data_IF_344184185408
#
_entry.id   IF_344184185408
#
_cell.length_a   1.000
_cell.length_b   1.000
_cell.length_c   1.000
_cell.angle_alpha   90.00
_cell.angle_beta   90.00
_cell.angle_gamma   90.00
#
_symmetry.space_group_name_H-M   'P 1'
#
loop_
_entity.id
_entity.type
_entity.pdbx_description
1 polymer ?
#
# COMPACT_ATOMS: atom_id res chain seq x y z
N UNK A 1 -10.44 1.15 8.60
CA UNK A 1 -9.67 1.48 7.59
C UNK A 1 -9.77 3.00 7.63
N UNK A 2 -8.25 3.03 8.19
CA UNK A 2 -7.97 4.86 7.95
C UNK A 2 -6.60 5.00 7.21
N UNK A 3 -7.28 6.24 6.43
CA UNK A 3 -6.38 6.46 5.28
C UNK A 3 -5.30 7.61 5.37
N UNK A 4 -3.63 7.39 5.27
CA UNK A 4 -2.86 8.48 5.98
C UNK A 4 -2.69 8.75 7.30
N UNK A 5 -3.39 7.91 8.07
CA UNK A 5 -2.70 8.71 9.53
C UNK A 5 -1.97 9.45 9.82
N UNK A 6 -1.92 10.39 10.90
CA UNK A 6 -0.60 11.09 11.37
C UNK A 6 0.26 9.55 12.49
N UNK A 7 1.49 9.87 12.57
CA UNK A 7 2.17 8.85 13.16
C UNK A 7 1.36 8.95 14.37
N UNK A 8 1.00 10.17 15.39
CA UNK A 8 0.38 10.10 16.33
C UNK A 8 -0.45 9.44 16.70
N UNK A 9 -1.73 9.72 15.26
CA UNK A 9 -3.02 8.80 15.47
C UNK A 9 -2.84 7.46 14.98
N UNK A 10 -1.55 6.91 14.41
CA UNK A 10 -1.30 5.61 14.51
C UNK A 10 -1.15 4.70 15.22
N UNK A 11 -0.15 5.66 16.79
CA UNK A 11 0.45 5.33 17.91
C UNK A 11 -0.79 5.15 19.04
N UNK A 12 -1.45 5.83 18.68
CA UNK A 12 -2.74 6.02 19.75
C UNK A 12 -3.73 4.70 19.30
N UNK A 13 -4.45 5.20 18.00
CA UNK A 13 -5.53 3.98 17.72
C UNK A 13 -5.13 2.85 17.14
N UNK A 14 -4.26 2.59 15.96
CA UNK A 14 -3.92 1.46 15.38
C UNK A 14 -3.12 0.64 16.00
N UNK A 15 -3.17 0.10 17.20
CA UNK A 15 -2.83 -1.24 17.74
C UNK A 15 -3.19 -2.71 17.18
N UNK A 16 -2.32 -3.42 16.70
CA UNK A 16 -2.48 -4.82 16.07
C UNK A 16 -1.74 -5.34 17.16
N UNK A 17 -2.12 -6.51 17.79
CA UNK A 17 -1.87 -7.51 19.15
C UNK A 17 -0.92 -7.94 18.05
N UNK A 18 -0.13 -8.38 18.80
CA UNK A 18 1.15 -9.56 18.21
C UNK A 18 2.44 -8.39 17.34
N UNK A 19 1.97 -7.12 16.75
CA UNK A 19 3.14 -6.25 16.35
C UNK A 19 3.92 -5.82 17.34
N UNK A 20 5.35 -5.18 17.27
CA UNK A 20 6.42 -4.61 17.57
C UNK A 20 5.30 -3.00 17.99
N UNK A 21 5.91 -2.31 18.62
CA UNK A 21 6.23 -0.57 18.55
C UNK A 21 6.84 -0.28 17.33
N UNK A 22 5.84 0.80 16.93
CA UNK A 22 6.13 1.65 15.32
C UNK A 22 5.96 0.75 14.32
N UNK A 23 5.34 -0.17 14.44
CA UNK A 23 5.15 -1.22 13.30
C UNK A 23 3.57 -1.29 13.13
N UNK A 24 2.86 -1.17 11.53
CA UNK A 24 1.91 -1.44 11.30
C UNK A 24 1.73 -2.10 10.36
N UNK A 25 0.23 -2.30 9.86
CA UNK A 25 -0.21 -2.72 8.68
C UNK A 25 -0.75 -1.90 8.15
N UNK A 26 -0.19 -2.21 6.93
CA UNK A 26 -0.55 -1.00 5.69
C UNK A 26 -1.22 -1.56 4.23
N UNK A 27 -2.42 -1.44 3.99
CA UNK A 27 -2.67 -1.72 2.88
C UNK A 27 -1.44 -1.74 1.62
N UNK A 28 -1.67 -2.72 0.56
CA UNK A 28 -0.20 -2.58 -0.45
C UNK A 28 -1.43 -2.33 -1.95
N UNK A 29 -2.78 -1.85 -1.52
CA UNK A 29 -3.54 -1.38 -2.96
C UNK A 29 -4.37 -3.10 -3.65
N UNK A 30 -3.93 -4.15 -3.10
CA UNK A 30 -4.46 -5.20 -3.42
C UNK A 30 -5.79 -5.17 -3.11
N UNK A 31 -6.97 -5.60 -3.29
CA UNK A 31 -8.43 -5.88 -3.00
C UNK A 31 -9.26 -6.99 -3.45
N UNK A 32 -9.53 -7.77 -2.59
CA UNK A 32 -10.55 -8.82 -3.46
C UNK A 32 -11.93 -8.38 -2.52
N UNK A 33 -12.34 -8.16 -3.62
CA UNK A 33 -14.23 -7.71 -2.88
C UNK A 33 -15.56 -8.27 -3.80
N UNK A 34 -16.06 -8.55 -2.47
CA UNK A 34 -17.69 -8.94 -2.82
C UNK A 34 -18.38 -8.26 -3.25
N UNK A 35 -19.56 -7.96 -4.33
CA UNK A 35 -20.37 -7.16 -4.96
C UNK A 35 -20.84 -6.07 -4.12
N UNK A 36 -20.66 -6.41 -2.73
CA UNK A 36 -21.36 -5.45 -1.76
C UNK A 36 -20.90 -4.45 -1.64
N UNK A 37 -19.62 -3.84 -2.18
CA UNK A 37 -18.78 -2.65 -2.11
C UNK A 37 -19.25 -2.18 -3.07
N UNK A 38 -20.19 -2.39 -4.50
CA UNK A 38 -20.86 -1.67 -5.61
C UNK A 38 -21.81 -0.75 -4.98
N UNK A 39 -22.45 -1.69 -4.04
CA UNK A 39 -23.47 -1.22 -3.70
C UNK A 39 -23.31 0.01 -2.37
N UNK A 40 -22.38 -0.16 -1.91
CA UNK A 40 -22.31 0.85 -0.79
C UNK A 40 -21.30 2.27 -1.68
N UNK A 41 -20.71 1.78 -2.91
CA UNK A 41 -20.20 2.72 -3.71
C UNK A 41 -21.43 3.93 -4.50
N UNK A 42 -22.35 2.84 -5.35
CA UNK A 42 -23.62 3.27 -5.28
C UNK A 42 -24.33 4.72 -4.42
N UNK A 43 -24.62 4.11 -3.06
CA UNK A 43 -25.29 4.70 -2.66
C UNK A 43 -24.17 6.10 -2.30
N UNK A 44 -23.13 6.16 -1.94
CA UNK A 44 -22.49 7.13 -2.27
C UNK A 44 -22.59 8.16 -2.60
N UNK A 45 -22.13 8.00 -4.26
CA UNK A 45 -22.23 8.29 -5.42
C UNK A 45 -23.96 9.17 -5.42
N UNK A 46 -24.85 8.37 -5.31
CA UNK A 46 -26.14 9.05 -5.00
C UNK A 46 -26.14 10.16 -4.17
N UNK A 47 -25.55 9.88 -2.71
CA UNK A 47 -25.24 10.81 -1.79
C UNK A 47 -24.98 12.33 -2.01
N UNK A 48 -23.73 12.25 -2.65
CA UNK A 48 -22.93 12.91 -3.13
C UNK A 48 -22.39 12.86 -4.65
N UNK A 49 -23.20 13.38 -5.49
CA UNK A 49 -22.92 12.53 -7.48
C UNK A 49 -21.94 13.79 -7.87
N UNK A 50 -21.62 14.83 -6.81
CA UNK A 50 -20.50 15.61 -7.40
C UNK A 50 -18.85 15.63 -6.63
N UNK A 51 -19.11 14.92 -5.56
CA UNK A 51 -17.59 14.57 -4.74
C UNK A 51 -17.35 13.67 -5.36
N UNK A 52 -16.01 13.60 -5.19
CA UNK A 52 -15.07 12.45 -5.38
C UNK A 52 -14.79 11.26 -4.51
N UNK A 53 -15.44 10.13 -5.11
CA UNK A 53 -15.99 9.26 -4.57
C UNK A 53 -14.21 8.35 -4.36
N UNK A 54 -14.55 8.05 -3.04
CA UNK A 54 -13.17 7.41 -2.36
C UNK A 54 -13.29 5.82 -2.22
N UNK A 55 -12.50 5.00 -2.26
CA UNK A 55 -12.86 3.75 -2.00
C UNK A 55 -12.43 3.48 -0.47
N UNK A 56 -11.58 4.16 0.56
CA UNK A 56 -11.04 3.86 1.34
C UNK A 56 -12.23 3.78 2.57
N UNK A 57 -13.35 5.04 2.22
CA UNK A 57 -14.71 5.24 3.35
C UNK A 57 -15.48 3.70 3.14
N UNK A 58 -15.55 3.57 1.31
CA UNK A 58 -16.98 2.29 0.87
C UNK A 58 -15.86 0.98 2.15
N UNK A 59 -14.44 0.77 2.08
CA UNK A 59 -14.05 -0.55 2.22
C UNK A 59 -14.37 -0.47 3.64
N UNK A 60 -14.34 0.60 4.86
CA UNK A 60 -14.31 1.13 6.24
C UNK A 60 -15.66 0.47 6.57
N UNK A 61 -16.85 0.94 5.80
CA UNK A 61 -18.19 0.46 5.91
C UNK A 61 -18.69 -0.44 5.36
N UNK A 62 -17.85 -1.78 4.53
CA UNK A 62 -17.75 -2.98 4.14
C UNK A 62 -17.30 -3.77 4.89
N UNK A 63 -16.37 -3.19 5.95
CA UNK A 63 -16.16 -3.80 6.89
C UNK A 63 -16.75 -3.80 8.14
N UNK A 64 -17.69 -3.23 8.29
CA UNK A 64 -18.95 -3.78 9.50
C UNK A 64 -20.13 -4.01 8.43
N UNK A 65 -20.43 -4.43 7.46
CA UNK A 65 -21.61 -4.92 6.82
C UNK A 65 -21.00 -6.51 6.95
N UNK A 66 -19.90 -7.35 6.66
CA UNK A 66 -19.69 -8.29 6.23
C UNK A 66 -18.14 -9.10 7.18
N UNK A 67 -17.61 -9.92 6.51
CA UNK A 67 -16.62 -10.64 7.36
C UNK A 67 -15.64 -10.21 6.25
N UNK A 68 -14.48 -8.90 7.17
CA UNK A 68 -13.50 -8.53 6.42
C UNK A 68 -12.06 -9.00 7.06
N UNK A 69 -11.58 -9.09 5.90
CA UNK A 69 -10.40 -9.86 6.10
C UNK A 69 -9.08 -9.15 5.23
N UNK A 70 -7.83 -9.09 6.38
CA UNK A 70 -6.58 -9.11 5.69
C UNK A 70 -6.14 -10.11 5.40
N UNK A 71 -4.83 -10.16 4.23
CA UNK A 71 -3.59 -10.61 4.05
C UNK A 71 -2.37 -10.09 4.14
N UNK A 72 -1.92 -10.65 5.41
CA UNK A 72 -0.53 -10.36 5.24
C UNK A 72 0.54 -11.00 4.49
N UNK A 73 1.53 -10.44 3.97
CA UNK A 73 2.42 -11.37 2.90
C UNK A 73 3.68 -10.93 3.26
N UNK A 74 4.74 -11.79 3.70
CA UNK A 74 6.54 -11.96 3.63
C UNK A 74 6.78 -11.11 2.52
N UNK A 75 6.15 -10.24 1.97
CA UNK A 75 7.13 -10.61 0.02
C UNK A 75 7.58 -8.75 0.45
N UNK A 76 7.95 -7.87 -0.42
CA UNK A 76 8.61 -6.40 -0.72
C UNK A 76 7.42 -6.37 -1.57
N UNK A 77 7.27 -5.02 -1.07
CA UNK A 77 6.50 -3.81 -2.14
C UNK A 77 7.34 -2.57 -2.35
N UNK A 78 7.08 -2.51 -3.90
CA UNK A 78 7.60 -1.57 -4.08
C UNK A 78 6.54 -0.17 -4.48
N UNK A 79 6.58 1.05 -4.09
CA UNK A 79 5.88 2.34 -4.12
C UNK A 79 6.42 2.90 -5.51
N UNK A 80 6.12 2.87 -6.79
CA UNK A 80 6.25 3.30 -7.82
C UNK A 80 6.51 4.85 -7.92
N UNK A 81 5.10 5.37 -6.62
CA UNK A 81 4.30 6.78 -7.33
C UNK A 81 5.13 7.43 -6.65
N UNK A 82 6.39 7.59 -5.74
CA UNK A 82 7.54 8.20 -5.07
C UNK A 82 8.49 8.92 -5.93
N UNK A 83 8.69 9.91 -5.52
CA UNK A 83 10.45 10.47 -5.97
C UNK A 83 11.86 9.84 -6.82
N UNK A 84 11.15 8.45 -6.38
CA UNK A 84 12.86 7.72 -7.00
C UNK A 84 12.09 6.25 -6.91
N UNK A 85 10.49 5.81 -6.28
CA UNK A 85 9.76 4.74 -6.54
C UNK A 85 10.01 3.73 -7.69
N UNK A 86 10.28 4.31 -8.73
CA UNK A 86 10.45 3.82 -10.13
C UNK A 86 11.59 3.57 -10.39
N UNK A 87 12.51 4.30 -9.93
CA UNK A 87 14.22 3.73 -10.06
C UNK A 87 14.20 2.43 -8.93
N UNK A 88 13.90 2.86 -7.87
CA UNK A 88 14.21 1.52 -6.63
C UNK A 88 13.49 0.16 -7.27
N UNK A 89 12.27 0.29 -7.73
CA UNK A 89 11.89 -0.76 -8.17
C UNK A 89 12.38 -1.54 -8.93
N UNK A 90 13.22 -0.58 -10.55
CA UNK A 90 13.98 -1.25 -11.07
C UNK A 90 14.88 -1.84 -10.79
N UNK A 91 16.08 -1.33 -10.13
CA UNK A 91 16.99 -1.96 -9.35
C UNK A 91 16.73 -3.14 -8.73
N UNK A 92 15.71 -3.25 -8.20
CA UNK A 92 15.69 -4.39 -7.13
C UNK A 92 14.98 -5.84 -7.90
N UNK A 93 14.46 -5.44 -9.15
CA UNK A 93 13.96 -6.39 -10.13
C UNK A 93 15.82 -6.73 -11.13
N UNK A 94 16.42 -5.60 -11.24
CA UNK A 94 17.21 -5.88 -12.37
C UNK A 94 18.73 -7.02 -11.19
N UNK A 95 18.69 -6.03 -9.70
CA UNK A 95 19.33 -7.09 -8.67
C UNK A 95 18.77 -8.45 -8.53
N UNK A 96 17.74 -9.03 -9.06
CA UNK A 96 17.03 -9.88 -8.59
C UNK A 96 16.89 -11.05 -9.42
N UNK A 97 17.38 -10.44 -11.14
CA UNK A 97 17.88 -11.21 -12.05
C UNK A 97 19.04 -11.48 -12.58
N UNK A 98 18.70 -11.84 -13.69
CA UNK A 98 20.15 -12.51 -14.74
C UNK A 98 21.38 -11.51 -14.33
N UNK A 99 21.21 -10.10 -14.62
CA UNK A 99 21.72 -9.30 -14.97
C UNK A 99 22.40 -8.54 -13.86
N UNK A 100 22.10 -9.33 -12.86
CA UNK A 100 22.65 -8.59 -11.46
C UNK A 100 24.04 -8.03 -11.30
N UNK A 101 25.20 -8.89 -11.94
CA UNK A 101 26.42 -8.70 -11.83
C UNK A 101 26.83 -7.27 -12.65
N UNK A 102 25.75 -7.13 -13.60
CA UNK A 102 26.75 -6.05 -14.78
C UNK A 102 25.88 -4.80 -14.11
N UNK A 103 25.10 -4.98 -13.68
CA UNK A 103 24.26 -3.56 -12.38
C UNK A 103 24.59 -3.51 -11.30
N UNK A 104 25.35 -4.42 -10.79
CA UNK A 104 26.20 -4.48 -9.54
C UNK A 104 27.44 -3.20 -9.72
N UNK A 105 28.57 -3.63 -10.80
CA UNK A 105 29.64 -3.38 -11.55
C UNK A 105 29.35 -1.70 -11.76
N UNK A 106 28.06 -1.31 -12.63
CA UNK A 106 27.82 -0.12 -13.13
C UNK A 106 27.93 1.10 -11.92
N UNK A 107 26.99 0.08 -11.19
CA UNK A 107 27.10 1.03 -9.88
C UNK A 107 27.60 1.61 -9.38
N UNK A 108 28.70 0.38 -8.90
CA UNK A 108 29.75 0.72 -8.41
C UNK A 108 31.12 1.54 -8.90
N UNK A 109 30.95 1.74 -10.35
CA UNK A 109 31.84 2.58 -11.41
C UNK A 109 30.85 3.68 -11.53
N UNK A 110 29.87 3.97 -11.14
CA UNK A 110 28.89 5.49 -11.01
C UNK A 110 29.78 6.34 -9.68
N UNK A 111 30.11 5.47 -8.98
CA UNK A 111 30.51 5.85 -7.47
C UNK A 111 31.50 6.23 -7.07
N UNK A 112 32.15 5.31 -7.97
CA UNK A 112 33.89 5.48 -8.28
C UNK A 112 34.34 6.86 -9.04
N UNK A 113 33.69 7.37 -9.28
CA UNK A 113 33.81 7.98 -10.47
C UNK A 113 33.49 9.51 -10.25
N UNK A 114 33.08 9.74 -8.92
CA UNK A 114 32.56 11.09 -8.24
C UNK A 114 33.66 11.24 -7.35
#
# INVERSE_FOLDING_TARGET
>A
VVEKPTPTLAEQELIVPGLRVGHYLCFFGLHVLTSTVMDILAARLAAQPDASLHLSPALDELARRERYLALSNLGRRYDVGVKYGLLTAQLALALSGSDRDEVLTSLVELLATR
#
